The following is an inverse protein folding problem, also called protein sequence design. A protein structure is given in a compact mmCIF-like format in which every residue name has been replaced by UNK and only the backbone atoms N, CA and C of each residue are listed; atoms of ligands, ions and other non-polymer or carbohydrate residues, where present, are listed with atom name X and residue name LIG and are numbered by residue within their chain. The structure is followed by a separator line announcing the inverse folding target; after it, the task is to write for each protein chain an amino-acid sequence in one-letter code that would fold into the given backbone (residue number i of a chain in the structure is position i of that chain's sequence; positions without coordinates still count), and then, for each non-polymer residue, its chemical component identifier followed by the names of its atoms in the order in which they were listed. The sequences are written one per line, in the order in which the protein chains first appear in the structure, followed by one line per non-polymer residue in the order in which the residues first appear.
data_IF_432356154156
#
_entry.id   IF_432356154156
#
_cell.length_a   1.000
_cell.length_b   1.000
_cell.length_c   1.000
_cell.angle_alpha   90.00
_cell.angle_beta   90.00
_cell.angle_gamma   90.00
#
_symmetry.space_group_name_H-M   'P 1'
#
loop_
_entity.id
_entity.type
_entity.pdbx_description
1 polymer ?
#
# COMPACT_ATOMS: atom_id res chain seq x y z
N UNK A 1 3.29 0.79 -19.19
CA UNK A 1 4.56 -0.83 -19.96
C UNK A 1 5.21 0.05 -20.36
N UNK A 2 6.49 -0.18 -20.15
CA UNK A 2 7.74 -0.24 -20.94
C UNK A 2 8.17 -1.04 -21.71
N UNK A 3 8.94 -0.76 -23.05
CA UNK A 3 9.01 -1.75 -24.12
C UNK A 3 10.57 -1.87 -23.58
N UNK A 4 10.98 -2.86 -23.05
CA UNK A 4 12.53 -3.22 -23.14
C UNK A 4 13.34 -3.01 -24.03
N UNK A 5 13.18 -3.64 -25.29
CA UNK A 5 13.92 -3.75 -26.23
C UNK A 5 13.81 -2.00 -27.08
N UNK A 6 12.94 -0.92 -27.12
CA UNK A 6 12.67 0.24 -27.36
C UNK A 6 13.39 1.23 -26.46
N UNK A 7 14.07 1.04 -25.16
CA UNK A 7 14.00 1.49 -23.99
C UNK A 7 12.95 2.97 -23.72
N UNK A 8 11.50 2.39 -24.62
CA UNK A 8 10.44 3.55 -24.40
C UNK A 8 9.10 3.10 -23.71
N UNK A 9 8.43 3.98 -22.70
CA UNK A 9 7.02 3.99 -22.47
C UNK A 9 6.14 3.76 -23.91
N UNK A 10 5.37 2.80 -23.65
CA UNK A 10 4.65 1.82 -24.60
C UNK A 10 2.72 2.86 -24.15
N UNK A 11 2.19 3.18 -25.30
CA UNK A 11 0.90 4.09 -25.00
C UNK A 11 -0.36 3.10 -24.68
N UNK A 12 -1.01 4.08 -23.95
CA UNK A 12 -2.31 3.12 -23.55
C UNK A 12 -3.12 2.19 -24.63
N UNK A 13 -3.16 3.12 -25.79
CA UNK A 13 -3.57 2.40 -26.73
C UNK A 13 -2.99 1.37 -27.46
N UNK A 14 -1.83 1.50 -27.74
CA UNK A 14 -0.90 0.52 -27.95
C UNK A 14 -0.91 -0.86 -27.46
N UNK A 15 -1.10 -0.99 -25.81
CA UNK A 15 -0.74 -1.63 -25.10
C UNK A 15 -1.80 -2.62 -24.67
N UNK A 16 -3.10 -1.72 -25.04
CA UNK A 16 -4.53 -2.56 -25.36
C UNK A 16 -4.48 -3.16 -26.59
N UNK A 17 -4.19 -2.94 -27.77
CA UNK A 17 -4.20 -3.47 -28.98
C UNK A 17 -3.42 -4.58 -28.91
N UNK A 18 -2.08 -5.15 -27.85
CA UNK A 18 -1.05 -6.11 -27.84
C UNK A 18 -2.27 -7.08 -26.80
N UNK A 19 -2.98 -6.53 -26.23
CA UNK A 19 -3.71 -7.65 -25.18
C UNK A 19 -3.17 -7.23 -23.75
N UNK A 20 -2.48 -6.55 -23.52
CA UNK A 20 -1.31 -6.11 -22.29
C UNK A 20 -2.25 -5.42 -21.35
N UNK A 21 -3.34 -5.16 -21.39
CA UNK A 21 -4.50 -4.20 -20.60
C UNK A 21 -6.02 -4.66 -21.10
N UNK A 22 -7.00 -4.85 -19.81
CA UNK A 22 -7.45 -5.52 -19.84
C UNK A 22 -8.76 -4.14 -19.95
N UNK A 23 -9.82 -4.43 -21.39
CA UNK A 23 -10.86 -3.76 -21.45
C UNK A 23 -11.44 -2.57 -20.77
N UNK A 24 -11.88 -3.17 -19.58
CA UNK A 24 -12.39 -2.06 -18.34
C UNK A 24 -11.32 -1.65 -17.69
N UNK A 25 -10.35 -1.55 -17.74
CA UNK A 25 -9.27 -0.34 -17.22
C UNK A 25 -8.86 0.47 -18.54
N UNK A 26 -8.77 0.17 -19.63
CA UNK A 26 -8.57 1.52 -20.98
C UNK A 26 -9.08 2.43 -21.02
N UNK A 27 -10.33 3.08 -20.32
CA UNK A 27 -10.27 4.23 -20.50
C UNK A 27 -9.78 5.57 -19.56
N UNK A 28 -10.29 4.54 -18.25
CA UNK A 28 -8.86 5.47 -17.00
C UNK A 28 -7.86 5.56 -17.16
N UNK A 29 -7.05 4.45 -17.46
CA UNK A 29 -5.43 4.24 -18.29
C UNK A 29 -5.28 5.82 -19.52
N UNK A 30 -6.38 6.12 -20.38
CA UNK A 30 -6.24 6.89 -21.26
C UNK A 30 -6.34 8.29 -20.73
N UNK A 31 -7.26 8.62 -19.90
CA UNK A 31 -7.20 9.47 -18.71
C UNK A 31 -6.29 10.17 -18.07
N UNK A 32 -5.39 8.74 -17.44
CA UNK A 32 -4.05 9.45 -16.75
C UNK A 32 -2.78 9.52 -17.44
N UNK A 33 -2.80 8.75 -18.61
CA UNK A 33 -1.96 8.89 -20.15
C UNK A 33 -1.94 10.34 -20.00
N UNK A 34 -3.25 11.23 -20.58
CA UNK A 34 -3.73 12.54 -21.20
C UNK A 34 -3.17 13.39 -20.17
N UNK A 35 -3.61 13.15 -18.95
CA UNK A 35 -3.03 13.86 -17.38
C UNK A 35 -1.76 14.02 -17.43
N UNK A 36 -1.28 12.76 -17.44
CA UNK A 36 0.67 12.52 -17.34
C UNK A 36 1.25 13.68 -18.18
N UNK A 37 0.80 13.67 -19.56
CA UNK A 37 0.75 15.18 -20.78
C UNK A 37 1.04 16.30 -20.59
N UNK A 38 0.24 16.92 -19.33
CA UNK A 38 -0.42 17.85 -19.22
C UNK A 38 -1.46 18.36 -19.80
N UNK A 39 -2.38 17.51 -20.75
CA UNK A 39 -3.24 17.70 -21.29
C UNK A 39 -4.69 17.45 -20.71
N UNK A 40 -5.20 18.35 -20.53
CA UNK A 40 -7.16 18.63 -20.75
C UNK A 40 -7.28 17.24 -19.85
N UNK A 41 -7.46 17.27 -18.25
CA UNK A 41 -7.69 16.23 -17.39
C UNK A 41 -8.45 16.87 -16.37
N UNK A 42 -9.67 16.10 -16.09
CA UNK A 42 -10.47 16.79 -14.99
C UNK A 42 -9.96 16.85 -13.33
N UNK A 43 -9.97 17.09 -12.66
CA UNK A 43 -9.25 17.82 -11.27
C UNK A 43 -8.90 15.90 -10.94
N UNK A 44 -10.05 15.16 -10.99
CA UNK A 44 -9.87 14.16 -10.05
C UNK A 44 -8.98 13.19 -10.93
N UNK A 45 -8.94 13.35 -11.98
CA UNK A 45 -7.56 12.44 -12.43
C UNK A 45 -6.07 13.04 -12.22
N UNK A 46 -6.37 13.91 -12.19
CA UNK A 46 -5.03 14.92 -11.91
C UNK A 46 -4.74 14.58 -10.57
N UNK A 47 -5.97 14.77 -9.59
CA UNK A 47 -5.19 14.44 -7.95
C UNK A 47 -4.93 12.86 -7.90
N UNK A 48 -5.83 12.16 -8.72
CA UNK A 48 -5.35 10.60 -8.47
C UNK A 48 -3.87 10.10 -9.40
N UNK A 49 -3.62 10.69 -10.49
CA UNK A 49 -2.32 10.86 -10.84
C UNK A 49 -1.27 11.55 -9.48
N UNK A 50 -1.32 12.33 -9.12
CA UNK A 50 -0.09 12.94 -8.15
C UNK A 50 -0.30 11.86 -6.98
N UNK A 51 -1.32 11.33 -6.77
CA UNK A 51 -1.58 10.49 -5.52
C UNK A 51 -0.43 9.02 -5.90
N UNK A 52 -0.67 8.86 -6.70
CA UNK A 52 -0.20 7.50 -7.45
C UNK A 52 1.59 7.74 -7.42
N UNK A 53 1.76 8.99 -7.90
CA UNK A 53 3.36 9.45 -8.28
C UNK A 53 3.53 9.34 -6.27
N UNK A 54 2.60 10.42 -5.56
CA UNK A 54 3.64 10.75 -4.28
C UNK A 54 3.65 9.50 -3.17
N UNK A 55 3.03 8.19 -3.93
CA UNK A 55 3.80 6.55 -3.32
C UNK A 55 4.56 5.71 -3.71
N UNK A 56 5.27 6.30 -4.97
CA UNK A 56 6.31 5.63 -5.45
C UNK A 56 7.23 6.24 -5.70
N UNK A 57 7.66 7.78 -5.92
CA UNK A 57 9.22 7.96 -5.46
C UNK A 57 9.04 9.95 -6.39
N UNK A 58 7.89 10.57 -5.86
CA UNK A 58 7.44 12.05 -5.71
C UNK A 58 6.71 12.54 -6.98
N UNK A 59 6.12 13.54 -6.73
CA UNK A 59 4.86 13.99 -7.59
C UNK A 59 5.94 15.18 -8.80
N UNK A 60 5.42 15.12 -9.73
CA UNK A 60 6.72 15.69 -11.26
C UNK A 60 5.06 16.70 -10.86
N UNK A 61 5.30 17.97 -11.33
CA UNK A 61 4.67 19.07 -11.45
C UNK A 61 3.80 19.01 -13.11
N UNK A 62 3.08 19.04 -13.20
CA UNK A 62 1.96 19.03 -14.42
C UNK A 62 2.59 19.94 -15.40
N UNK A 63 3.01 21.03 -15.13
CA UNK A 63 3.46 22.09 -15.94
C UNK A 63 4.49 21.99 -16.39
N UNK A 64 5.75 22.53 -15.18
CA UNK A 64 7.27 22.42 -15.45
C UNK A 64 7.74 21.18 -15.34
N UNK A 65 7.20 19.93 -15.09
CA UNK A 65 7.30 18.75 -14.87
C UNK A 65 9.10 18.34 -13.62
N UNK A 66 9.06 19.52 -13.37
CA UNK A 66 9.98 19.49 -12.01
C UNK A 66 9.77 18.64 -10.36
N UNK A 67 10.55 17.89 -10.03
CA UNK A 67 9.83 17.01 -8.83
C UNK A 67 9.64 18.21 -7.78
N UNK A 68 8.40 17.75 -7.55
CA UNK A 68 7.63 18.46 -6.04
C UNK A 68 7.72 17.19 -4.92
N UNK A 69 7.71 18.08 -4.02
CA UNK A 69 7.08 17.13 -2.71
C UNK A 69 5.58 17.65 -2.14
N UNK A 70 5.15 16.40 -1.44
CA UNK A 70 3.86 16.65 -1.04
C UNK A 70 3.32 17.64 -0.79
N UNK A 71 4.24 18.52 0.13
CA UNK A 71 3.86 19.85 0.70
C UNK A 71 4.06 20.96 -0.59
N UNK A 72 5.10 20.80 -1.72
CA UNK A 72 5.25 21.81 -2.32
C UNK A 72 3.65 21.89 -3.42
N UNK A 73 3.14 20.21 -3.81
CA UNK A 73 2.30 20.42 -4.18
C UNK A 73 0.99 21.17 -3.76
N UNK A 74 0.46 20.48 -2.29
CA UNK A 74 -0.60 21.76 -1.70
C UNK A 74 -0.10 23.06 -1.64
N UNK A 75 1.09 23.42 -1.76
CA UNK A 75 0.96 25.26 -1.82
C UNK A 75 0.95 25.36 -3.07
N UNK A 76 1.15 24.51 -4.36
CA UNK A 76 0.76 25.05 -5.85
C UNK A 76 -0.72 24.41 -6.18
N UNK A 77 -1.50 24.16 -4.93
CA UNK A 77 -2.55 23.80 -5.13
C UNK A 77 -3.03 22.72 -5.74
N UNK A 78 -2.30 22.28 -5.94
CA UNK A 78 -2.40 20.36 -6.41
C UNK A 78 -3.40 18.92 -6.15
N UNK A 79 -2.94 19.59 -4.39
CA UNK A 79 -3.61 18.73 -3.53
C UNK A 79 -4.14 19.62 -2.43
N UNK A 80 -5.54 18.98 -1.97
CA UNK A 80 -5.82 19.47 -0.40
C UNK A 80 -5.15 18.79 0.42
N UNK A 81 -4.82 19.73 2.20
CA UNK A 81 -4.29 19.20 3.03
C UNK A 81 -4.97 17.58 3.52
N UNK A 82 -5.94 18.01 3.40
CA UNK A 82 -6.77 16.66 3.61
C UNK A 82 -6.18 15.40 2.75
N UNK A 83 -5.85 15.73 1.50
CA UNK A 83 -5.46 14.27 0.95
C UNK A 83 -4.29 13.82 1.29
N UNK A 84 -3.09 15.40 1.24
CA UNK A 84 -1.93 15.26 1.80
C UNK A 84 -1.83 14.60 2.76
N UNK A 85 -2.16 14.85 4.10
CA UNK A 85 -2.41 14.03 5.41
C UNK A 85 -2.65 12.03 5.34
N UNK A 86 -3.76 12.11 4.18
CA UNK A 86 -4.25 10.49 3.74
C UNK A 86 -2.81 9.82 3.26
N UNK A 87 -2.35 10.75 1.90
CA UNK A 87 -1.03 10.21 1.41
C UNK A 87 0.18 9.88 2.01
N UNK A 88 0.38 10.91 3.23
CA UNK A 88 1.46 10.90 4.10
C UNK A 88 1.33 9.75 5.36
N UNK A 89 -0.35 9.96 5.74
CA UNK A 89 -0.34 8.70 6.77
C UNK A 89 -0.19 6.99 6.00
N UNK A 90 -0.32 7.03 4.70
CA UNK A 90 -0.14 5.34 3.86
C UNK A 90 0.86 5.68 4.21
N UNK A 91 1.96 6.45 3.75
CA UNK A 91 3.00 6.20 3.96
C UNK A 91 3.91 6.01 5.38
N UNK A 92 3.71 6.59 6.33
CA UNK A 92 3.29 6.30 7.87
C UNK A 92 3.22 4.84 7.91
N UNK A 93 1.70 4.19 7.34
CA UNK A 93 1.64 3.36 7.87
C UNK A 93 2.56 1.87 6.78
N UNK A 94 3.16 2.40 5.80
CA UNK A 94 4.19 1.82 4.86
C UNK A 94 5.54 1.78 5.52
N UNK A 95 5.76 2.84 6.55
CA UNK A 95 7.26 2.57 7.47
C UNK A 95 8.02 3.30 6.76
N UNK A 96 7.01 4.48 7.09
CA UNK A 96 7.63 5.80 7.05
C UNK A 96 7.59 6.92 5.59
N UNK A 97 7.76 8.45 6.13
CA UNK A 97 7.94 9.15 5.12
C UNK A 97 8.63 8.74 3.57
N UNK A 98 8.33 9.00 2.42
CA UNK A 98 9.44 8.65 1.08
C UNK A 98 10.09 10.23 0.89
N UNK A 99 11.04 10.11 0.91
CA UNK A 99 12.25 11.25 0.73
C UNK A 99 12.16 11.17 -0.81
N UNK A 100 11.60 11.65 -1.73
CA UNK A 100 12.12 11.63 -3.07
C UNK A 100 13.22 11.23 -4.07
N UNK A 101 13.79 12.61 -3.56
CA UNK A 101 15.42 12.17 -4.24
C UNK A 101 16.20 11.20 -3.91
N UNK A 102 15.94 10.53 -2.60
CA UNK A 102 17.03 9.40 -2.28
C UNK A 102 16.33 7.48 -2.13
N UNK A 103 14.87 7.67 -2.11
CA UNK A 103 14.18 6.99 -2.12
C UNK A 103 13.90 6.28 -0.12
N UNK A 104 14.83 6.78 0.46
CA UNK A 104 14.62 6.76 2.00
C UNK A 104 13.46 6.89 2.44
N UNK A 105 13.25 6.06 3.60
CA UNK A 105 12.21 6.23 4.03
C UNK A 105 12.13 6.76 5.47
N UNK A 106 11.63 8.07 5.95
CA UNK A 106 12.24 8.81 6.73
C UNK A 106 10.76 8.62 7.64
N UNK A 107 11.21 8.63 9.45
CA UNK A 107 10.34 8.93 10.24
C UNK A 107 10.05 10.24 10.10
N UNK A 108 8.71 10.66 11.05
CA UNK A 108 8.14 12.16 10.96
C UNK A 108 8.84 13.18 11.47
N UNK A 109 9.55 13.00 12.32
CA UNK A 109 10.68 14.09 13.13
C UNK A 109 11.40 14.34 12.02
N UNK A 110 12.49 13.43 11.30
CA UNK A 110 13.86 13.42 10.14
C UNK A 110 13.14 14.28 8.58
N UNK A 111 11.27 13.72 8.61
CA UNK A 111 11.01 14.40 7.74
C UNK A 111 10.87 15.93 7.85
N UNK A 112 10.29 16.42 8.94
CA UNK A 112 10.33 17.83 9.29
C UNK A 112 11.66 18.55 8.80
N UNK A 113 12.68 17.71 9.72
CA UNK A 113 13.99 18.13 9.53
C UNK A 113 14.66 18.26 8.29
N UNK A 114 14.65 17.64 7.01
CA UNK A 114 14.46 17.24 5.72
C UNK A 114 13.64 18.18 4.25
N UNK A 115 12.70 18.74 5.60
CA UNK A 115 11.19 19.76 4.38
C UNK A 115 10.36 19.11 3.56
N UNK A 116 10.34 17.73 4.07
CA UNK A 116 9.21 16.95 3.14
C UNK A 116 7.94 17.28 4.08
N UNK A 117 8.06 17.47 4.87
CA UNK A 117 6.45 18.02 5.65
C UNK A 117 6.63 19.71 6.69
N UNK A 118 5.20 19.85 6.58
CA UNK A 118 5.12 21.22 7.43
C UNK A 118 4.76 21.14 8.53
N UNK A 119 4.74 22.34 9.53
CA UNK A 119 4.16 22.24 10.66
C UNK A 119 3.36 22.16 11.04
N UNK A 120 1.99 22.54 9.88
CA UNK A 120 0.81 22.62 9.91
C UNK A 120 0.31 20.81 10.26
N UNK A 121 1.07 19.91 9.49
CA UNK A 121 1.00 18.57 9.47
C UNK A 121 1.60 17.84 10.28
N UNK A 122 2.88 18.23 10.85
CA UNK A 122 3.65 17.81 12.03
C UNK A 122 3.12 16.94 13.21
N UNK A 123 1.85 17.32 13.58
CA UNK A 123 1.26 17.15 15.15
C UNK A 123 0.51 16.28 14.50
N UNK A 124 -0.43 16.27 13.94
CA UNK A 124 -1.35 15.33 13.48
C UNK A 124 -0.49 14.04 12.47
N UNK A 125 0.96 13.99 11.87
CA UNK A 125 1.34 13.37 11.20
C UNK A 125 1.95 12.43 12.40
N UNK A 126 2.73 13.34 13.53
CA UNK A 126 3.01 12.51 14.70
C UNK A 126 2.16 11.56 15.30
N UNK A 127 1.12 11.89 15.64
CA UNK A 127 0.37 11.08 16.32
C UNK A 127 -0.43 10.17 15.74
N UNK A 128 -0.33 10.30 14.09
CA UNK A 128 -0.76 8.85 13.28
C UNK A 128 0.71 8.02 13.40
N UNK A 129 1.68 8.64 13.15
CA UNK A 129 2.93 7.54 13.33
C UNK A 129 2.92 6.55 14.53
N UNK A 130 2.49 7.60 16.01
CA UNK A 130 2.77 6.79 17.14
C UNK A 130 1.56 5.79 17.33
N UNK A 131 0.23 6.12 16.39
CA UNK A 131 -0.70 4.85 16.12
C UNK A 131 -0.12 3.84 15.82
N UNK A 132 0.45 3.90 14.57
CA UNK A 132 1.47 2.98 13.36
C UNK A 132 2.27 2.08 14.31
N UNK A 133 2.75 2.65 15.24
CA UNK A 133 4.06 2.39 15.96
C UNK A 133 3.86 1.42 17.60
N UNK A 134 2.19 2.34 18.02
CA UNK A 134 1.64 1.06 18.59
C UNK A 134 1.70 1.98 20.28
N UNK A 135 2.63 3.22 20.21
CA UNK A 135 3.49 3.85 21.88
C UNK A 135 3.42 5.32 20.86
N UNK A 136 3.22 6.14 22.28
CA UNK A 136 3.26 7.40 21.86
C UNK A 136 4.50 7.85 23.33
N UNK A 137 4.90 9.24 23.31
CA UNK A 137 5.94 9.94 24.20
C UNK A 137 4.42 10.59 24.97
N UNK A 138 4.42 9.86 26.26
CA UNK A 138 3.94 11.27 27.11
C UNK A 138 4.65 12.74 27.52
N UNK A 139 4.23 13.50 27.17
CA UNK A 139 5.09 14.96 27.53
C UNK A 139 5.38 15.44 28.82
N UNK A 140 4.14 15.05 29.49
CA UNK A 140 4.21 14.95 31.89
C UNK A 140 5.17 14.14 31.92
N UNK A 141 5.51 13.08 31.58
CA UNK A 141 6.41 11.85 32.35
C UNK A 141 7.16 11.79 31.50
N UNK A 142 7.69 12.49 30.31
CA UNK A 142 8.39 12.02 29.16
C UNK A 142 8.85 10.48 29.24
N UNK A 143 7.98 9.77 28.83
CA UNK A 143 8.08 7.95 29.05
C UNK A 143 7.23 7.62 27.83
N UNK A 144 8.42 6.61 27.46
CA UNK A 144 7.25 5.84 26.06
C UNK A 144 5.88 4.74 26.83
N UNK A 145 4.66 5.38 26.51
CA UNK A 145 3.08 4.63 26.99
C UNK A 145 2.51 3.83 25.66
N UNK A 146 2.00 2.72 26.07
CA UNK A 146 1.59 1.95 25.14
C UNK A 146 0.35 2.61 24.56
N UNK A 147 -0.46 2.38 23.15
CA UNK A 147 -1.42 3.57 22.76
C UNK A 147 -2.51 3.59 23.76
N UNK A 148 -3.34 2.43 24.06
CA UNK A 148 -3.91 2.29 24.74
C UNK A 148 -4.28 2.99 26.28
N UNK A 149 -3.32 3.24 26.64
CA UNK A 149 -2.76 4.69 27.55
C UNK A 149 -2.37 6.15 27.53
N UNK A 150 -2.06 5.96 26.06
CA UNK A 150 -2.11 7.22 25.61
C UNK A 150 -3.46 7.93 25.10
N UNK A 151 -4.05 6.64 24.91
CA UNK A 151 -5.67 7.02 24.60
C UNK A 151 -6.27 7.69 25.66
N UNK A 152 -6.21 6.38 26.75
CA UNK A 152 -6.66 6.90 28.23
C UNK A 152 -6.36 8.01 28.78
N UNK A 153 -4.81 8.40 28.49
CA UNK A 153 -4.44 10.04 29.02
C UNK A 153 -4.84 11.41 27.85
N UNK A 154 -5.37 10.80 27.21
CA UNK A 154 -6.45 11.68 26.05
C UNK A 154 -5.03 12.88 25.20
N UNK A 155 -4.40 11.93 24.85
CA UNK A 155 -2.91 12.22 23.67
C UNK A 155 -2.80 12.45 22.65
N UNK A 156 -4.26 11.15 22.47
CA UNK A 156 -4.94 10.95 21.18
C UNK A 156 -6.36 10.19 21.04
N UNK A 157 -7.20 10.81 20.65
CA UNK A 157 -8.75 10.60 20.52
C UNK A 157 -9.00 9.52 19.67
N UNK A 158 -10.17 8.93 20.69
CA UNK A 158 -10.64 7.90 19.76
C UNK A 158 -11.05 7.62 18.26
N UNK A 159 -11.93 9.19 17.69
CA UNK A 159 -11.82 9.64 16.63
C UNK A 159 -10.43 9.48 15.55
N UNK A 160 -9.72 10.44 15.97
CA UNK A 160 -8.32 10.45 15.31
C UNK A 160 -7.79 8.95 15.22
N UNK A 161 -7.53 8.25 16.01
CA UNK A 161 -7.19 6.72 15.85
C UNK A 161 -7.63 6.17 14.45
N UNK A 162 -9.72 6.39 14.35
CA UNK A 162 -10.00 5.41 13.77
C UNK A 162 -10.40 6.36 12.34
N UNK A 163 -9.81 7.03 12.01
CA UNK A 163 -9.57 8.33 10.99
C UNK A 163 -8.23 7.73 10.65
N UNK A 164 -7.16 7.36 11.08
CA UNK A 164 -5.95 6.69 10.69
C UNK A 164 -6.35 5.21 9.88
N UNK A 165 -6.88 4.18 11.14
CA UNK A 165 -7.24 3.39 11.12
C UNK A 165 -7.69 3.16 9.50
N UNK A 166 -9.02 4.15 9.50
CA UNK A 166 -9.47 3.84 7.73
C UNK A 166 -8.66 4.08 6.86
N UNK A 167 -7.46 4.74 7.13
CA UNK A 167 -6.75 5.33 6.08
C UNK A 167 -5.72 4.01 6.08
N UNK A 168 -5.01 3.33 6.92
CA UNK A 168 -4.43 2.11 7.18
C UNK A 168 -5.46 1.08 6.42
N UNK A 169 -6.73 1.08 6.66
CA UNK A 169 -7.79 -0.22 6.18
C UNK A 169 -7.56 0.02 4.38
N UNK A 170 -7.28 1.42 4.00
CA UNK A 170 -7.18 1.48 2.55
C UNK A 170 -6.09 1.25 1.74
N UNK A 171 -5.10 0.76 2.60
CA UNK A 171 -3.96 0.00 2.06
C UNK A 171 -4.21 -1.61 2.45
N UNK A 172 -5.01 -1.73 2.09
CA UNK A 172 -5.49 -3.55 2.41
C UNK A 172 -4.90 -4.44 3.74
N UNK A 173 -4.48 -3.32 5.12
CA UNK A 173 -4.28 -4.25 5.99
C UNK A 173 -4.36 -3.10 7.34
N UNK A 174 -4.56 -3.38 8.41
CA UNK A 174 -4.17 -2.26 9.40
C UNK A 174 -3.05 -2.92 10.25
N UNK A 175 -2.67 -2.24 11.51
CA UNK A 175 -1.84 -2.73 12.70
C UNK A 175 -2.74 -3.13 13.54
N UNK A 176 -2.18 -4.22 14.48
CA UNK A 176 -2.80 -4.76 15.50
C UNK A 176 -1.86 -4.44 16.56
N UNK A 177 -2.89 -3.84 17.91
CA UNK A 177 -2.12 -2.93 18.75
C UNK A 177 -1.78 -4.01 19.52
N UNK A 178 -1.95 -5.57 19.93
CA UNK A 178 -2.02 -6.44 20.41
C UNK A 178 -0.14 -6.78 20.04
N UNK A 179 -0.14 -7.07 19.05
CA UNK A 179 1.26 -8.01 17.88
C UNK A 179 2.13 -6.74 17.49
N UNK A 180 1.63 -5.82 17.24
CA UNK A 180 2.88 -5.18 16.75
C UNK A 180 3.33 -5.05 14.97
N UNK A 181 1.89 -6.23 14.62
CA UNK A 181 1.80 -6.73 13.28
C UNK A 181 1.04 -6.43 12.43
N UNK A 182 0.93 -6.11 11.07
CA UNK A 182 0.03 -6.09 9.67
C UNK A 182 -1.23 -7.02 10.13
N UNK A 183 -2.21 -7.04 9.93
CA UNK A 183 -3.53 -7.60 10.34
C UNK A 183 -3.95 -7.89 8.93
N UNK A 184 -4.66 -8.80 8.30
CA UNK A 184 -6.01 -8.53 7.42
C UNK A 184 -7.38 -7.75 7.82
N UNK A 185 -7.90 -7.05 6.89
CA UNK A 185 -8.75 -6.55 7.70
C UNK A 185 -10.49 -7.47 7.48
N UNK A 186 -10.11 -8.79 7.15
CA UNK A 186 -10.99 -9.88 7.82
C UNK A 186 -11.03 -10.17 9.55
N UNK A 187 -9.31 -9.96 9.94
CA UNK A 187 -9.13 -10.13 11.18
C UNK A 187 -9.74 -9.00 12.05
N UNK A 188 -8.60 -8.00 11.70
CA UNK A 188 -9.18 -6.67 12.00
C UNK A 188 -10.78 -6.46 12.56
N UNK A 189 -11.53 -6.48 11.63
CA UNK A 189 -13.78 -6.76 11.86
C UNK A 189 -13.48 -7.75 12.79
N UNK A 190 -12.99 -8.91 13.09
CA UNK A 190 -13.19 -10.05 14.16
C UNK A 190 -12.58 -9.68 15.59
N UNK A 191 -11.58 -8.91 15.64
CA UNK A 191 -10.99 -8.20 16.80
C UNK A 191 -11.70 -7.02 17.34
N UNK A 192 -12.46 -6.82 16.37
CA UNK A 192 -13.35 -5.61 16.68
C UNK A 192 -12.73 -3.62 16.24
N UNK A 193 -11.47 -4.00 15.34
CA UNK A 193 -10.44 -3.29 15.76
C UNK A 193 -11.14 -1.75 14.18
N UNK A 194 -11.83 -2.44 13.30
CA UNK A 194 -12.47 -1.53 12.00
C UNK A 194 -13.77 -1.96 11.79
N UNK A 195 -14.94 -0.81 11.65
CA UNK A 195 -16.08 -1.76 11.29
C UNK A 195 -16.63 -2.64 10.01
N UNK A 196 -17.65 -3.41 10.01
CA UNK A 196 -17.52 -3.82 8.73
C UNK A 196 -17.67 -2.75 7.80
N UNK A 197 -18.66 -1.89 7.50
CA UNK A 197 -18.44 -0.56 6.69
C UNK A 197 -17.44 0.46 6.06
N UNK A 198 -16.49 0.21 7.35
CA UNK A 198 -14.95 0.65 6.67
C UNK A 198 -14.53 -0.71 5.99
N UNK A 199 -14.46 -1.96 6.58
CA UNK A 199 -13.91 -2.82 5.26
C UNK A 199 -14.24 -2.45 4.12
N UNK A 200 -16.37 -2.51 3.37
CA UNK A 200 -16.28 -2.44 2.71
C UNK A 200 -15.82 -1.12 1.52
N UNK A 201 -15.57 -0.26 2.42
CA UNK A 201 -15.50 1.31 2.07
C UNK A 201 -13.63 1.02 1.54
N UNK A 202 -12.94 -0.02 2.30
CA UNK A 202 -11.52 -0.01 2.11
C UNK A 202 -11.53 -0.66 0.82
N UNK A 203 -12.30 -1.69 0.44
CA UNK A 203 -11.95 -2.68 -0.22
C UNK A 203 -12.83 -2.03 -1.72
N UNK A 204 -13.54 -0.92 -1.79
CA UNK A 204 -13.94 -0.41 -2.99
C UNK A 204 -12.82 0.38 -3.64
N UNK A 205 -12.33 0.99 -2.60
CA UNK A 205 -11.14 2.40 -2.65
C UNK A 205 -10.26 1.69 -4.06
N UNK A 206 -10.03 2.70 -5.00
CA UNK A 206 -9.49 2.71 -6.01
C UNK A 206 -8.17 2.36 -6.14
N UNK A 207 -7.53 1.66 -5.15
CA UNK A 207 -6.19 1.28 -4.99
C UNK A 207 -6.17 -0.38 -4.36
N UNK A 208 -7.30 -0.74 -3.90
CA UNK A 208 -7.40 -1.80 -3.34
C UNK A 208 -8.47 -2.26 -4.27
N UNK A 209 -8.75 -1.95 -5.39
CA UNK A 209 -9.97 -2.36 -6.28
C UNK A 209 -8.48 -3.23 -7.46
N UNK A 210 -7.39 -2.74 -7.62
CA UNK A 210 -6.27 -2.95 -8.68
C UNK A 210 -5.36 -3.51 -7.95
N UNK A 211 -5.64 -3.89 -6.39
CA UNK A 211 -4.52 -4.78 -5.55
C UNK A 211 -3.98 -6.14 -6.22
N UNK A 212 -2.62 -6.55 -6.15
CA UNK A 212 -2.41 -7.97 -6.37
C UNK A 212 -2.93 -9.11 -5.69
N UNK A 213 -3.02 -10.11 -5.49
CA UNK A 213 -2.89 -11.12 -4.71
C UNK A 213 -1.20 -11.67 -4.24
N UNK A 214 -1.05 -11.37 -3.81
CA UNK A 214 0.50 -11.35 -2.89
C UNK A 214 0.84 -13.18 -2.32
N UNK A 215 0.67 -13.99 -3.43
CA UNK A 215 0.88 -15.43 -3.04
C UNK A 215 1.83 -15.72 -1.63
N UNK A 216 2.62 -15.35 -1.61
CA UNK A 216 3.85 -16.07 0.03
C UNK A 216 2.62 -15.82 0.92
N UNK A 217 1.83 -14.49 0.66
CA UNK A 217 0.85 -13.98 2.34
C UNK A 217 -0.41 -14.15 2.58
N UNK A 218 -0.47 -14.67 0.71
CA UNK A 218 -2.04 -14.77 0.63
C UNK A 218 -3.10 -13.55 0.64
N UNK A 219 -2.12 -11.86 0.45
CA UNK A 219 -3.10 -11.29 1.02
C UNK A 219 -3.23 -10.29 -0.48
N UNK A 220 -4.58 -9.11 -0.38
CA UNK A 220 -4.08 -8.22 -1.48
C UNK A 220 -3.26 -6.99 -1.02
N UNK A 221 -2.21 -6.60 -2.46
CA UNK A 221 -1.22 -5.81 -2.03
C UNK A 221 -1.19 -4.96 -2.78
N UNK A 222 -1.72 -3.55 -2.26
CA UNK A 222 -1.67 -2.52 -3.49
C UNK A 222 -0.72 -2.54 -4.88
N UNK A 223 -0.58 -1.56 -5.01
CA UNK A 223 0.93 -1.34 -6.52
C UNK A 223 1.92 -0.64 -5.61
N UNK A 224 1.71 0.34 -4.23
CA UNK A 224 2.34 0.86 -4.21
C UNK A 224 3.46 0.15 -3.17
N UNK A 225 2.81 -0.72 -2.49
CA UNK A 225 3.27 -2.20 -1.47
C UNK A 225 4.46 -2.88 -2.16
N UNK A 226 3.89 -2.94 -3.55
CA UNK A 226 5.00 -3.68 -4.40
C UNK A 226 6.45 -2.77 -4.75
N UNK A 227 5.69 -1.60 -5.14
CA UNK A 227 7.04 -0.39 -5.44
C UNK A 227 7.27 -0.50 -4.42
N UNK A 228 7.07 -0.87 -2.93
CA UNK A 228 8.04 -0.82 -1.44
C UNK A 228 8.96 -1.75 -1.60
N UNK A 229 8.51 -3.18 -2.14
CA UNK A 229 9.11 -4.09 -1.84
C UNK A 229 10.25 -4.52 -3.16
N UNK A 230 10.15 -3.65 -4.06
CA UNK A 230 10.65 -3.85 -5.58
C UNK A 230 12.34 -3.31 -4.91
N UNK A 231 13.30 -3.34 -5.90
CA UNK A 231 14.54 -3.35 -5.94
C UNK A 231 14.66 -2.34 -7.32
N UNK A 232 15.82 -1.85 -6.86
CA UNK A 232 16.48 -0.71 -8.02
C UNK A 232 17.13 -1.12 -8.40
N UNK A 233 17.77 -1.26 -10.03
CA UNK A 233 18.67 -1.64 -10.63
C UNK A 233 19.67 -0.80 -10.79
N UNK A 234 20.88 -0.48 -10.40
CA UNK A 234 21.83 0.97 -10.42
C UNK A 234 22.12 1.17 -12.28
N UNK A 235 22.65 0.49 -12.45
CA UNK A 235 22.89 0.23 -13.78
C UNK A 235 21.83 0.77 -14.99
N UNK A 236 20.71 0.19 -15.35
CA UNK A 236 19.46 0.08 -15.51
C UNK A 236 18.76 1.48 -15.24
N UNK A 237 18.59 1.38 -14.17
CA UNK A 237 17.83 2.70 -13.18
C UNK A 237 16.34 2.50 -13.25
N UNK A 238 15.92 0.76 -13.54
CA UNK A 238 14.87 -0.18 -13.43
C UNK A 238 14.33 -0.87 -12.38
N UNK A 239 13.16 -0.91 -12.02
CA UNK A 239 12.53 -1.06 -10.94
C UNK A 239 12.12 -2.94 -11.18
N UNK A 240 12.62 -3.65 -10.09
CA UNK A 240 12.67 -5.23 -10.31
C UNK A 240 11.71 -5.78 -9.43
N UNK A 241 10.25 -6.12 -9.54
CA UNK A 241 10.02 -7.36 -8.14
C UNK A 241 10.68 -8.60 -8.34
N UNK A 242 10.81 -8.85 -7.05
CA UNK A 242 11.64 -10.22 -6.82
C UNK A 242 10.53 -11.39 -6.86
N UNK A 243 10.64 -12.29 -7.69
CA UNK A 243 10.24 -13.49 -8.12
C UNK A 243 10.40 -14.37 -7.05
N UNK A 244 9.39 -14.91 -5.81
CA UNK A 244 9.70 -15.30 -5.01
C UNK A 244 8.74 -16.72 -5.36
N UNK A 245 9.16 -17.84 -5.83
CA UNK A 245 8.68 -19.34 -6.07
C UNK A 245 7.69 -19.10 -4.58
N UNK A 246 6.41 -19.87 -5.63
CA UNK A 246 5.33 -20.09 -4.33
C UNK A 246 5.84 -21.32 -2.87
N UNK A 247 6.37 -21.00 -1.73
CA UNK A 247 6.59 -21.61 -0.80
C UNK A 247 5.26 -21.94 0.58
N UNK A 248 4.26 -21.79 -0.21
CA UNK A 248 2.68 -21.56 0.90
C UNK A 248 2.45 -20.31 1.84
N UNK A 249 1.81 -20.35 2.45
CA UNK A 249 1.46 -19.12 3.18
C UNK A 249 3.06 -19.37 4.51
N UNK A 250 3.33 -17.76 3.77
CA UNK A 250 4.24 -17.60 5.24
C UNK A 250 3.77 -16.39 6.59
N UNK A 251 3.81 -16.89 7.31
CA UNK A 251 3.93 -16.08 9.02
C UNK A 251 4.80 -14.87 8.31
N UNK A 252 4.77 -13.81 8.51
CA UNK A 252 5.70 -12.80 8.64
C UNK A 252 6.16 -12.29 9.82
N UNK A 253 5.94 -12.91 11.24
CA UNK A 253 6.27 -12.72 12.39
C UNK A 253 7.17 -14.07 13.01
N UNK A 254 6.52 -15.30 12.48
CA UNK A 254 7.47 -16.16 13.01
C UNK A 254 8.71 -16.86 11.67
N UNK A 255 8.16 -16.60 10.33
CA UNK A 255 9.12 -16.83 9.45
C UNK A 255 8.54 -18.17 8.48
N UNK A 256 8.02 -18.39 9.45
CA UNK A 256 7.05 -20.17 9.54
C UNK A 256 6.09 -20.28 8.04
N UNK A 257 6.50 -21.34 7.49
CA UNK A 257 5.45 -21.63 6.38
C UNK A 257 4.20 -22.65 6.50
N UNK A 258 2.96 -21.94 6.26
CA UNK A 258 2.14 -23.27 7.05
C UNK A 258 1.07 -23.07 5.74
N UNK A 259 0.32 -24.42 5.06
CA UNK A 259 -0.59 -25.05 4.27
C UNK A 259 -1.31 -23.93 4.19
N UNK A 260 -1.50 -23.64 2.74
CA UNK A 260 -2.66 -22.45 2.75
C UNK A 260 -4.32 -23.24 3.60
N UNK A 261 -3.99 -24.39 3.07
CA UNK A 261 -5.73 -25.23 4.08
C UNK A 261 -5.59 -25.02 5.41
N UNK A 262 -4.35 -25.07 5.97
CA UNK A 262 -4.32 -24.69 7.40
C UNK A 262 -4.15 -23.58 7.95
N UNK A 263 -3.86 -22.73 6.96
CA UNK A 263 -3.78 -21.18 7.50
C UNK A 263 -5.37 -20.50 7.04
N UNK A 264 -6.14 -21.31 6.08
CA UNK A 264 -7.53 -21.12 6.39
C UNK A 264 -8.40 -21.37 7.70
N UNK A 265 -8.02 -22.53 7.89
CA UNK A 265 -8.79 -23.07 9.33
C UNK A 265 -8.48 -22.39 10.61
N UNK A 266 -7.17 -21.88 10.45
CA UNK A 266 -6.64 -21.03 11.31
C UNK A 266 -6.98 -19.39 12.00
N UNK A 267 -8.15 -19.09 10.40
CA UNK A 267 -8.48 -17.94 10.29
C UNK A 267 -7.13 -16.94 10.18
N UNK A 268 -6.08 -17.23 9.55
CA UNK A 268 -4.95 -16.29 9.29
C UNK A 268 -5.44 -15.98 7.92
N UNK A 269 -6.30 -16.75 6.74
CA UNK A 269 -6.04 -16.11 6.13
C UNK A 269 -7.62 -15.96 5.35
N UNK A 270 -7.53 -15.15 4.25
CA UNK A 270 -9.24 -14.95 3.94
C UNK A 270 -9.36 -16.08 2.71
N UNK A 271 -11.03 -16.66 3.51
CA UNK A 271 -11.10 -18.07 2.55
C UNK A 271 -11.01 -17.44 0.69
N UNK A 272 -12.06 -16.43 0.49
CA UNK A 272 -12.06 -16.28 -1.33
C UNK A 272 -10.40 -15.63 -1.59
N UNK A 273 -9.73 -14.97 -0.95
CA UNK A 273 -8.53 -14.98 -1.58
C UNK A 273 -7.65 -16.16 -1.55
N UNK A 274 -8.05 -16.85 -0.47
CA UNK A 274 -7.16 -18.59 -0.67
C UNK A 274 -7.58 -19.43 -1.95
N UNK A 275 -9.01 -19.50 -1.93
CA UNK A 275 -9.80 -19.58 -3.15
C UNK A 275 -9.07 -19.03 -4.82
N UNK A 276 -8.76 -17.70 -4.89
CA UNK A 276 -8.67 -17.47 -5.95
C UNK A 276 -7.23 -17.97 -5.96
N UNK A 277 -6.32 -17.86 -4.80
CA UNK A 277 -4.95 -18.19 -4.85
C UNK A 277 -4.89 -19.75 -5.48
N UNK A 278 -5.72 -21.14 -5.19
CA UNK A 278 -5.65 -22.02 -5.45
C UNK A 278 -6.20 -22.72 -7.02
N UNK A 279 -7.07 -21.11 -7.10
CA UNK A 279 -7.57 -21.19 -8.80
C UNK A 279 -6.44 -20.98 -9.85
N UNK A 280 -5.96 -19.75 -9.50
CA UNK A 280 -4.81 -19.77 -9.86
C UNK A 280 -3.27 -21.08 -10.13
N UNK A 281 -3.65 -21.57 -9.23
CA UNK A 281 -2.56 -22.84 -9.19
C UNK A 281 -2.83 -23.91 -10.21
N UNK A 282 -3.90 -23.89 -9.95
CA UNK A 282 -4.97 -24.99 -11.13
C UNK A 282 -4.99 -24.68 -12.59
N UNK A 283 -5.21 -23.45 -12.51
CA UNK A 283 -5.09 -23.13 -14.21
C UNK A 283 -4.02 -22.97 -14.68
N UNK A 284 -2.94 -22.80 -14.01
CA UNK A 284 -1.14 -23.26 -14.66
C UNK A 284 -0.90 -24.50 -14.82
N UNK A 285 -1.16 -25.46 -13.64
CA UNK A 285 -0.47 -26.93 -13.98
C UNK A 285 -0.99 -27.59 -13.08
N UNK A 286 -2.00 -27.28 -11.72
CA UNK A 286 -2.44 -28.43 -10.52
C UNK A 286 -1.79 -27.46 -9.18
N UNK A 287 -2.08 -27.69 -7.75
CA UNK A 287 -1.90 -27.62 -6.81
C UNK A 287 -0.36 -28.20 -6.46
N UNK A 288 0.28 -26.89 -5.85
CA UNK A 288 1.76 -27.03 -5.44
C UNK A 288 1.90 -27.80 -4.63
N UNK A 289 2.17 -28.73 -4.08
CA UNK A 289 2.54 -29.58 -2.93
C UNK A 289 3.97 -29.43 -2.19
N UNK A 290 3.96 -28.43 -1.82
CA UNK A 290 5.35 -27.66 -1.21
C UNK A 290 6.86 -28.45 -0.41
N UNK A 291 6.08 -29.45 0.02
CA UNK A 291 6.63 -30.79 0.69
C UNK A 291 8.07 -31.36 -0.39
N UNK A 292 6.75 -31.76 -1.49
CA UNK A 292 7.61 -32.54 -2.57
C UNK A 292 8.14 -31.46 -3.44
N UNK A 293 7.41 -30.71 -4.13
CA UNK A 293 7.53 -29.76 -5.12
C UNK A 293 6.87 -30.34 -6.68
N UNK A 294 5.55 -31.29 -5.83
CA UNK A 294 4.76 -32.21 -7.35
C UNK A 294 4.04 -30.91 -7.38
N UNK A 295 3.39 -31.16 -8.60
CA UNK A 295 2.42 -30.10 -8.84
C UNK A 295 0.75 -31.57 -8.76
N UNK A 296 -0.07 -31.39 -8.24
CA UNK A 296 -1.20 -32.24 -7.71
C UNK A 296 -2.29 -31.79 -8.51
N UNK A 297 -3.13 -32.96 -9.38
CA UNK A 297 -4.74 -33.06 -9.95
C UNK A 297 -4.98 -32.46 -8.86
N UNK A 298 -6.37 -31.70 -9.21
CA UNK A 298 -7.31 -31.25 -8.21
C UNK A 298 -7.89 -32.71 -7.54
N UNK A 299 -7.60 -33.81 -8.36
CA UNK A 299 -8.58 -35.02 -7.53
C UNK A 299 -7.56 -35.66 -6.36
N UNK A 300 -6.27 -34.95 -6.82
CA UNK A 300 -5.07 -35.65 -5.98
C UNK A 300 -4.83 -34.98 -4.67
N UNK A 301 -5.24 -33.77 -5.01
CA UNK A 301 -5.48 -32.72 -3.65
C UNK A 301 -5.72 -32.59 -3.05
#
# INVERSE_FOLDING_TARGET
IVDFKRGKKMSVTLASNLGLIHKSTQENLKKLEKASKGKYAEDTTKEKLIALQAEIGGISDPHTKEPLTIIQAVKKGHLSEEKAFSLLTKQIANGGILHHKTGMRLCVEDAMEHELIDENLYQDLKKAEDICLHHSICPEMNKIVALPQAISLGLISSDFQRKVQEIQASTGSIFDPGFGQKITLTEAVKKGLISKPVMGQAVIASEMKEAILYPGSCRLVPYSELVRRSKIDVESGHRYLEVIPFQDIRDEVTGNVQLCSQAIKLGKVDPTLALRLLQAQADASGILETSTGQRLSLASA
#
